data_IF_580843348940
#
_entry.id   IF_580843348940
#
_cell.length_a   1.000
_cell.length_b   1.000
_cell.length_c   1.000
_cell.angle_alpha   90.00
_cell.angle_beta   90.00
_cell.angle_gamma   90.00
#
_symmetry.space_group_name_H-M   'P 1'
#
loop_
_entity.id
_entity.type
_entity.pdbx_description
1 polymer ?
#
# COMPACT_ATOMS: atom_id res chain seq x y z
N UNK A 1 14.89 33.36 -51.73
CA UNK A 1 14.11 32.89 -53.05
C UNK A 1 13.96 32.00 -52.75
N UNK A 2 12.72 31.41 -52.41
CA UNK A 2 11.84 29.49 -52.10
C UNK A 2 12.13 28.93 -53.05
N UNK A 3 12.44 27.66 -52.78
CA UNK A 3 12.29 26.69 -53.29
C UNK A 3 11.90 25.48 -52.07
N UNK A 4 10.95 24.67 -52.40
CA UNK A 4 10.78 23.37 -51.42
C UNK A 4 11.11 22.46 -52.47
N UNK A 5 11.50 21.23 -51.55
CA UNK A 5 11.82 19.75 -51.61
C UNK A 5 10.73 19.20 -51.60
N UNK A 6 9.83 18.74 -52.50
CA UNK A 6 8.57 18.14 -52.53
C UNK A 6 8.85 16.24 -52.66
N UNK A 7 9.68 15.27 -51.88
CA UNK A 7 9.19 14.15 -52.45
C UNK A 7 7.65 13.31 -52.53
N UNK A 8 7.80 12.69 -53.98
CA UNK A 8 6.45 12.35 -54.15
C UNK A 8 6.72 11.02 -53.62
N UNK A 9 5.48 10.50 -53.16
CA UNK A 9 5.61 9.13 -53.15
C UNK A 9 4.09 8.68 -54.05
N UNK A 10 4.60 7.56 -55.22
CA UNK A 10 3.72 6.91 -55.85
C UNK A 10 3.36 6.28 -55.39
N UNK A 11 1.54 6.59 -55.65
CA UNK A 11 0.42 5.35 -55.19
C UNK A 11 -0.15 5.37 -56.39
N UNK A 12 -0.49 3.85 -56.89
CA UNK A 12 -1.36 3.51 -58.11
C UNK A 12 -2.43 4.14 -57.96
N UNK A 13 -3.36 4.51 -59.52
CA UNK A 13 -4.66 4.89 -59.58
C UNK A 13 -5.94 3.61 -58.81
N UNK A 14 -6.44 4.00 -58.11
CA UNK A 14 -7.83 3.53 -57.29
C UNK A 14 -9.36 3.68 -58.37
N UNK A 15 -8.94 2.89 -59.43
CA UNK A 15 -10.42 2.75 -60.39
C UNK A 15 -11.86 2.15 -59.50
N UNK A 16 -12.43 3.00 -59.01
CA UNK A 16 -14.15 2.87 -58.78
C UNK A 16 -14.84 1.67 -58.98
N UNK A 17 -14.54 0.71 -59.27
CA UNK A 17 -16.12 -0.33 -59.42
C UNK A 17 -16.94 -0.17 -58.19
N UNK A 18 -18.24 -0.23 -57.95
CA UNK A 18 -19.42 0.08 -57.52
C UNK A 18 -19.85 -1.59 -57.49
N UNK A 19 -19.54 -2.79 -56.72
CA UNK A 19 -19.74 -3.57 -56.85
C UNK A 19 -20.81 -3.62 -54.90
N UNK A 20 -22.18 -3.61 -55.57
CA UNK A 20 -22.82 -3.79 -53.88
C UNK A 20 -22.52 -5.27 -53.22
N UNK A 21 -21.70 -5.12 -52.28
CA UNK A 21 -21.91 -6.55 -51.53
C UNK A 21 -22.74 -5.73 -49.99
N UNK A 22 -23.76 -6.67 -49.94
CA UNK A 22 -24.62 -6.30 -48.94
C UNK A 22 -23.76 -7.26 -48.04
N UNK A 23 -22.93 -7.14 -47.09
CA UNK A 23 -22.01 -7.77 -46.38
C UNK A 23 -23.19 -7.18 -44.85
N UNK A 24 -24.17 -8.19 -43.94
CA UNK A 24 -24.25 -7.57 -42.78
C UNK A 24 -23.69 -7.31 -41.72
N UNK A 25 -23.83 -6.21 -41.60
CA UNK A 25 -23.34 -5.32 -40.29
C UNK A 25 -23.50 -6.25 -38.84
N UNK A 26 -23.01 -7.25 -38.40
CA UNK A 26 -23.29 -7.75 -37.53
C UNK A 26 -23.21 -6.73 -36.28
N UNK A 27 -24.36 -6.26 -35.82
CA UNK A 27 -23.61 -5.62 -34.31
C UNK A 27 -23.65 -6.76 -33.29
N UNK A 28 -22.39 -6.92 -32.82
CA UNK A 28 -22.37 -7.12 -31.13
C UNK A 28 -22.73 -6.51 -30.54
N UNK A 29 -24.12 -7.16 -29.69
CA UNK A 29 -24.68 -6.59 -28.73
C UNK A 29 -23.96 -7.65 -27.79
N UNK A 30 -22.89 -7.25 -26.83
CA UNK A 30 -22.69 -7.61 -26.05
C UNK A 30 -24.08 -7.12 -24.89
N UNK A 31 -25.27 -8.44 -24.66
CA UNK A 31 -25.87 -8.23 -23.87
C UNK A 31 -25.60 -8.19 -22.15
N UNK A 32 -26.05 -7.77 -21.44
CA UNK A 32 -25.64 -7.95 -20.07
C UNK A 32 -25.59 -9.63 -19.62
N UNK A 33 -24.40 -10.33 -19.53
CA UNK A 33 -24.56 -11.81 -19.13
C UNK A 33 -24.40 -11.19 -17.42
N UNK A 34 -25.89 -10.93 -17.36
CA UNK A 34 -26.29 -11.35 -15.35
C UNK A 34 -25.93 -12.64 -15.24
N UNK A 35 -24.92 -12.43 -14.70
CA UNK A 35 -24.31 -13.94 -14.68
C UNK A 35 -25.32 -13.83 -12.88
N UNK A 36 -25.90 -14.74 -13.09
CA UNK A 36 -26.96 -15.18 -11.74
C UNK A 36 -26.18 -15.19 -10.95
N UNK A 37 -26.40 -14.31 -9.34
CA UNK A 37 -25.72 -14.57 -8.40
C UNK A 37 -25.87 -16.48 -8.19
N UNK A 38 -24.63 -16.69 -7.59
CA UNK A 38 -24.93 -18.35 -7.38
C UNK A 38 -25.20 -18.55 -5.75
N UNK A 39 -26.13 -18.31 -5.12
CA UNK A 39 -26.53 -18.08 -3.91
C UNK A 39 -25.69 -19.39 -3.62
N UNK A 40 -24.34 -19.30 -2.92
CA UNK A 40 -23.11 -20.36 -2.42
C UNK A 40 -24.00 -19.86 -0.82
N UNK A 41 -24.63 -20.85 -0.20
CA UNK A 41 -24.57 -20.89 0.86
C UNK A 41 -23.41 -21.09 1.99
N UNK A 42 -22.96 -19.94 2.67
CA UNK A 42 -22.00 -19.77 3.17
C UNK A 42 -21.95 -20.41 4.57
N UNK A 43 -21.75 -21.39 5.47
CA UNK A 43 -21.34 -21.81 6.86
C UNK A 43 -21.50 -20.50 7.49
N UNK A 44 -22.35 -20.86 8.66
CA UNK A 44 -22.09 -19.20 9.54
C UNK A 44 -20.96 -19.70 10.63
N UNK A 45 -20.73 -20.65 10.70
CA UNK A 45 -19.26 -20.92 11.35
C UNK A 45 -18.12 -20.61 10.40
N UNK A 46 -18.22 -20.15 9.29
CA UNK A 46 -17.09 -19.84 8.52
C UNK A 46 -16.65 -18.03 9.06
N UNK A 47 -17.60 -17.30 9.06
CA UNK A 47 -17.39 -16.22 9.51
C UNK A 47 -17.59 -15.62 11.18
N UNK A 48 -17.17 -16.63 12.00
CA UNK A 48 -16.24 -16.50 12.72
C UNK A 48 -14.95 -15.61 13.07
N UNK A 49 -14.99 -14.53 13.80
CA UNK A 49 -14.00 -14.08 13.66
C UNK A 49 -12.60 -15.06 13.81
N UNK A 50 -11.59 -15.23 13.37
CA UNK A 50 -10.49 -16.51 13.65
C UNK A 50 -9.49 -15.36 14.62
N UNK A 51 -9.57 -13.74 14.51
CA UNK A 51 -8.49 -13.32 15.63
C UNK A 51 -9.02 -12.48 16.53
N UNK A 52 -8.21 -12.26 17.98
CA UNK A 52 -8.87 -11.87 18.83
C UNK A 52 -7.66 -10.78 19.51
N UNK A 53 -7.96 -9.80 20.24
CA UNK A 53 -6.91 -8.69 20.94
C UNK A 53 -6.80 -9.56 22.19
N UNK A 54 -5.68 -9.74 22.24
CA UNK A 54 -4.57 -10.30 23.49
C UNK A 54 -3.53 -9.17 24.18
N UNK A 55 -3.73 -8.60 25.27
CA UNK A 55 -2.70 -7.87 25.56
C UNK A 55 -2.12 -6.43 24.93
N UNK A 56 -3.03 -5.77 23.69
CA UNK A 56 -2.70 -4.88 23.01
C UNK A 56 -2.67 -5.01 21.85
N UNK A 57 -2.57 -6.37 21.37
CA UNK A 57 -2.05 -6.92 20.15
C UNK A 57 -3.14 -8.01 19.54
N UNK A 58 -3.11 -8.14 18.07
CA UNK A 58 -4.62 -9.30 17.62
C UNK A 58 -4.05 -10.69 17.41
N UNK A 59 -4.09 -11.96 18.04
CA UNK A 59 -3.76 -13.06 17.70
C UNK A 59 -4.53 -14.07 16.85
N UNK A 60 -4.03 -14.99 16.68
CA UNK A 60 -5.28 -16.19 15.91
C UNK A 60 -5.63 -17.04 16.63
N UNK A 61 -7.00 -17.20 17.18
CA UNK A 61 -7.19 -18.35 18.07
C UNK A 61 -6.80 -19.84 17.74
N UNK A 62 -6.28 -20.40 18.75
CA UNK A 62 -5.83 -21.80 18.99
C UNK A 62 -6.55 -22.43 17.86
N UNK A 63 -8.00 -22.63 17.88
CA UNK A 63 -8.79 -23.33 17.07
C UNK A 63 -7.98 -23.22 15.55
N UNK A 64 -7.36 -22.25 15.07
CA UNK A 64 -7.82 -22.01 13.79
C UNK A 64 -5.74 -21.83 13.03
N UNK A 65 -5.81 -22.68 14.24
CA UNK A 65 -3.72 -22.57 13.92
C UNK A 65 -3.43 -23.75 13.30
N UNK A 66 -4.28 -24.64 13.01
CA UNK A 66 -4.21 -25.66 12.33
C UNK A 66 -3.93 -25.69 10.55
N UNK A 67 -2.90 -26.19 10.08
CA UNK A 67 -2.53 -26.29 8.87
C UNK A 67 -1.77 -24.72 8.43
N UNK A 68 -1.69 -24.06 9.13
CA UNK A 68 -1.21 -22.46 8.86
C UNK A 68 0.03 -22.62 8.18
N UNK A 69 0.45 -21.50 7.25
CA UNK A 69 1.77 -21.21 6.60
C UNK A 69 2.83 -21.11 7.38
N UNK A 70 4.28 -21.27 7.15
CA UNK A 70 5.05 -21.28 7.86
C UNK A 70 5.37 -18.95 8.76
N UNK A 71 4.74 -18.17 7.52
CA UNK A 71 4.73 -17.00 8.29
C UNK A 71 3.50 -16.89 9.68
N UNK A 72 2.92 -17.35 9.18
CA UNK A 72 1.84 -17.18 10.45
C UNK A 72 2.52 -17.76 11.83
N UNK A 73 3.22 -18.75 11.64
CA UNK A 73 4.07 -19.53 12.76
C UNK A 73 5.07 -18.59 13.25
N UNK A 74 5.47 -18.12 12.38
CA UNK A 74 6.39 -16.59 12.65
C UNK A 74 5.84 -15.83 13.52
N UNK A 75 4.54 -14.89 12.84
CA UNK A 75 3.65 -14.02 13.79
C UNK A 75 3.23 -14.57 15.43
N UNK A 76 2.63 -15.95 15.33
CA UNK A 76 2.83 -16.57 16.16
C UNK A 76 3.54 -16.59 17.40
N UNK A 77 5.00 -17.10 17.32
CA UNK A 77 5.95 -17.17 18.11
C UNK A 77 6.24 -16.22 18.70
N UNK A 78 6.53 -14.84 17.76
CA UNK A 78 6.27 -13.98 18.51
C UNK A 78 6.00 -12.54 17.59
N UNK A 79 5.27 -11.59 18.24
CA UNK A 79 4.44 -10.17 17.72
C UNK A 79 5.37 -9.64 17.24
N UNK A 80 5.44 -9.27 15.85
CA UNK A 80 6.44 -8.51 14.97
C UNK A 80 6.62 -6.88 16.05
N UNK A 81 5.18 -6.53 15.87
CA UNK A 81 5.03 -4.66 16.11
C UNK A 81 5.86 -4.73 17.82
N UNK A 82 6.00 -5.70 18.81
CA UNK A 82 6.94 -5.60 19.91
C UNK A 82 8.41 -5.04 19.64
N UNK A 83 9.09 -5.24 18.48
CA UNK A 83 10.17 -4.78 18.18
C UNK A 83 10.36 -3.02 18.19
N UNK A 84 9.22 -2.49 17.95
CA UNK A 84 8.79 -1.20 18.24
C UNK A 84 8.42 -0.62 19.42
N UNK A 85 7.14 -0.64 19.29
CA UNK A 85 6.21 -0.60 20.44
C UNK A 85 6.86 -0.65 21.50
N UNK A 86 7.50 -1.74 22.01
CA UNK A 86 7.90 -2.42 23.16
C UNK A 86 9.68 -2.64 23.22
N UNK A 87 10.53 -1.55 21.90
CA UNK A 87 11.77 -1.06 21.99
C UNK A 87 12.42 -1.77 21.66
N UNK A 88 11.74 -3.42 21.28
CA UNK A 88 12.41 -4.99 21.27
C UNK A 88 13.86 -4.77 20.30
N UNK A 89 14.04 -3.86 19.64
CA UNK A 89 14.86 -3.51 18.25
C UNK A 89 16.55 -2.77 18.64
N UNK A 90 16.44 -2.43 20.10
CA UNK A 90 17.08 -1.81 20.76
C UNK A 90 18.52 -2.84 21.22
N UNK A 91 17.87 -4.27 21.77
CA UNK A 91 18.77 -5.06 22.37
C UNK A 91 18.90 -6.27 21.07
N UNK A 92 17.74 -6.30 19.56
CA UNK A 92 18.03 -6.96 18.68
C UNK A 92 19.34 -6.27 18.28
N UNK A 93 19.31 -5.20 18.03
CA UNK A 93 20.26 -4.35 16.90
C UNK A 93 22.11 -4.70 17.74
N UNK A 94 22.32 -4.93 18.78
CA UNK A 94 23.35 -5.19 20.07
C UNK A 94 24.24 -6.46 19.65
N UNK A 95 23.52 -7.55 18.70
CA UNK A 95 23.71 -8.48 18.67
C UNK A 95 24.48 -8.44 17.01
N UNK A 96 25.39 -9.32 16.89
CA UNK A 96 26.55 -9.45 16.01
C UNK A 96 24.75 -10.65 15.01
N UNK A 97 25.35 -10.52 13.78
CA UNK A 97 25.28 -11.24 12.45
C UNK A 97 24.96 -12.61 12.73
N UNK A 98 26.34 -13.52 13.41
CA UNK A 98 26.94 -14.61 13.35
C UNK A 98 25.97 -15.10 14.70
N UNK A 99 25.65 -14.17 15.68
CA UNK A 99 24.84 -15.00 17.03
C UNK A 99 23.33 -14.97 16.56
N UNK A 100 22.69 -13.99 15.56
CA UNK A 100 21.57 -13.73 15.13
C UNK A 100 21.55 -15.46 14.12
N UNK A 101 22.15 -15.47 13.32
CA UNK A 101 22.06 -16.91 12.31
C UNK A 101 21.94 -18.09 13.28
N UNK A 102 22.78 -18.15 14.69
CA UNK A 102 22.48 -19.81 15.19
C UNK A 102 21.57 -19.56 15.99
N UNK A 103 20.37 -18.84 16.05
CA UNK A 103 19.10 -19.15 16.77
C UNK A 103 17.96 -18.81 15.28
N UNK A 104 17.17 -19.85 15.70
CA UNK A 104 15.91 -19.66 14.43
C UNK A 104 15.61 -18.32 14.84
N UNK A 105 14.45 -18.14 16.17
CA UNK A 105 13.92 -16.93 16.56
C UNK A 105 14.74 -15.53 16.01
N UNK A 106 15.96 -15.23 16.87
CA UNK A 106 16.50 -14.12 16.04
C UNK A 106 16.73 -14.19 14.52
N UNK A 107 17.01 -15.09 14.03
CA UNK A 107 17.12 -15.28 12.27
C UNK A 107 15.62 -14.65 11.69
N UNK A 108 14.84 -14.94 12.04
CA UNK A 108 13.37 -14.98 11.96
C UNK A 108 12.35 -13.52 12.64
N UNK A 109 13.45 -12.92 13.41
CA UNK A 109 13.36 -11.05 13.51
C UNK A 109 14.05 -10.74 12.22
N UNK A 110 15.53 -10.98 11.57
CA UNK A 110 15.56 -9.91 10.83
C UNK A 110 14.93 -10.38 9.41
N UNK A 111 14.54 -11.13 9.37
CA UNK A 111 14.29 -11.76 7.88
C UNK A 111 13.03 -11.74 7.73
N UNK A 112 12.27 -11.69 8.83
CA UNK A 112 10.77 -11.61 8.74
C UNK A 112 10.48 -10.50 9.30
N UNK A 113 10.29 -10.29 10.84
CA UNK A 113 9.38 -9.43 12.04
C UNK A 113 9.72 -7.79 11.48
N UNK A 114 10.90 -8.13 10.96
CA UNK A 114 11.66 -6.60 10.98
C UNK A 114 10.95 -5.83 9.94
N UNK A 115 10.18 -6.52 8.77
CA UNK A 115 9.28 -5.76 7.63
C UNK A 115 8.26 -5.11 8.13
N UNK A 116 8.16 -5.36 9.76
CA UNK A 116 6.89 -4.40 10.47
C UNK A 116 7.31 -3.21 10.90
N UNK A 117 8.87 -3.02 10.65
CA UNK A 117 9.59 -2.30 11.02
C UNK A 117 10.31 -1.01 9.71
N UNK A 118 9.70 -2.08 8.63
CA UNK A 118 10.14 -2.06 6.74
C UNK A 118 11.75 -1.66 6.85
N UNK A 119 11.87 -2.76 7.06
CA UNK A 119 13.34 -2.63 7.56
C UNK A 119 13.52 -4.62 6.54
N UNK A 120 14.19 -4.77 5.69
CA UNK A 120 14.53 -5.84 4.67
C UNK A 120 15.61 -6.38 4.37
N UNK A 121 16.26 -7.34 5.23
CA UNK A 121 17.34 -7.68 5.18
C UNK A 121 17.61 -8.33 3.55
N UNK A 122 19.02 -8.12 2.93
CA UNK A 122 19.01 -8.70 1.81
C UNK A 122 20.16 -9.95 1.83
N UNK A 123 20.08 -10.91 2.65
CA UNK A 123 20.48 -11.74 3.15
C UNK A 123 21.58 -12.46 1.81
N UNK A 124 20.43 -12.67 0.66
CA UNK A 124 21.35 -13.52 -0.75
C UNK A 124 22.69 -12.57 -1.19
N UNK A 125 22.23 -11.45 -1.24
CA UNK A 125 23.07 -10.72 -2.63
C UNK A 125 23.67 -9.25 -1.70
N UNK A 126 23.07 -9.22 -0.47
CA UNK A 126 23.96 -7.92 0.02
C UNK A 126 23.90 -8.42 2.08
N UNK A 127 24.52 -9.28 1.99
CA UNK A 127 24.56 -10.37 3.57
C UNK A 127 24.67 -8.78 4.47
N UNK A 128 23.96 -8.96 5.69
CA UNK A 128 23.87 -8.50 6.76
C UNK A 128 23.86 -6.76 6.45
N UNK A 129 23.07 -6.40 5.18
CA UNK A 129 22.81 -5.23 5.18
C UNK A 129 21.29 -4.94 4.90
N UNK A 130 20.61 -4.29 4.99
CA UNK A 130 19.12 -4.10 5.08
C UNK A 130 18.63 -2.97 4.00
N UNK A 131 17.49 -3.01 2.92
CA UNK A 131 16.85 -1.99 2.56
C UNK A 131 15.75 -1.77 3.55
N UNK A 132 15.50 -0.20 4.05
CA UNK A 132 14.07 0.22 4.53
C UNK A 132 13.46 1.13 3.37
N UNK A 133 12.40 1.02 4.07
CA UNK A 133 11.13 1.17 2.93
C UNK A 133 10.28 2.04 3.49
N UNK A 134 10.16 3.53 3.69
CA UNK A 134 8.88 4.20 3.97
C UNK A 134 7.62 4.15 4.46
N UNK A 135 7.19 4.78 4.88
CA UNK A 135 5.42 5.37 4.77
C UNK A 135 5.13 6.55 4.33
N UNK A 136 5.15 6.27 3.11
CA UNK A 136 5.09 7.99 2.14
C UNK A 136 3.94 8.30 1.48
N UNK A 137 2.55 8.78 2.15
CA UNK A 137 1.36 9.08 1.56
C UNK A 137 1.30 9.85 0.91
N UNK A 138 0.34 9.97 -0.46
CA UNK A 138 0.60 10.67 -1.91
C UNK A 138 2.24 10.69 -2.63
N UNK A 139 3.14 10.15 -2.14
CA UNK A 139 4.72 10.10 -2.79
C UNK A 139 5.11 11.61 -2.23
N UNK A 140 4.53 12.67 -1.54
CA UNK A 140 5.06 13.89 -1.09
C UNK A 140 6.10 13.53 0.26
N UNK A 141 7.16 14.50 -0.13
CA UNK A 141 8.70 14.52 0.16
C UNK A 141 8.94 16.08 0.55
N UNK A 142 9.50 16.37 1.77
CA UNK A 142 10.26 17.87 2.04
C UNK A 142 11.83 17.70 1.42
N UNK A 143 12.05 18.52 1.34
CA UNK A 143 13.82 18.68 1.14
C UNK A 143 14.52 18.58 2.47
N UNK A 144 14.20 18.40 3.44
CA UNK A 144 14.87 18.21 4.58
C UNK A 144 14.90 17.31 4.82
N UNK A 145 13.46 16.20 4.89
CA UNK A 145 13.42 14.64 4.53
C UNK A 145 14.62 13.46 3.26
N UNK A 146 14.17 14.91 2.81
CA UNK A 146 15.18 14.13 1.50
C UNK A 146 16.53 14.11 1.93
N UNK A 147 17.02 15.17 2.43
CA UNK A 147 18.37 15.30 2.92
C UNK A 147 18.95 14.80 3.96
N UNK A 148 17.71 13.91 5.21
CA UNK A 148 17.72 13.37 6.15
C UNK A 148 18.56 11.62 5.06
N UNK A 149 17.46 11.33 4.33
CA UNK A 149 17.49 10.31 4.08
C UNK A 149 18.84 9.56 3.14
N UNK A 150 19.17 11.24 2.69
CA UNK A 150 20.47 11.16 2.14
C UNK A 150 21.70 10.76 2.91
N UNK A 151 22.15 11.66 3.79
CA UNK A 151 22.69 11.43 5.21
C UNK A 151 22.68 9.95 5.71
N UNK A 152 21.29 9.44 5.96
CA UNK A 152 21.70 8.34 6.19
C UNK A 152 21.97 7.30 5.45
N UNK A 153 21.86 7.45 4.30
CA UNK A 153 22.53 6.27 3.44
C UNK A 153 23.69 6.45 2.44
N UNK A 154 24.40 8.00 2.73
CA UNK A 154 25.75 8.30 2.65
C UNK A 154 27.03 7.61 3.35
N UNK A 155 26.52 7.40 4.90
CA UNK A 155 27.68 6.71 5.44
C UNK A 155 28.03 5.36 4.96
N UNK A 156 27.04 4.42 4.43
CA UNK A 156 27.27 2.82 3.78
C UNK A 156 28.21 3.42 2.41
N UNK A 157 28.47 5.25 1.93
CA UNK A 157 29.56 4.68 0.35
C UNK A 157 28.89 4.00 -0.60
N UNK A 158 29.69 2.92 -1.16
CA UNK A 158 29.15 1.89 -1.97
C UNK A 158 27.89 0.97 -2.05
N UNK A 159 27.95 0.60 -0.65
CA UNK A 159 26.95 0.31 -0.16
C UNK A 159 25.38 0.76 0.18
N UNK A 160 25.52 2.17 -0.10
CA UNK A 160 24.44 3.07 -0.21
C UNK A 160 24.31 3.53 -0.90
N UNK A 161 22.78 3.33 -1.56
CA UNK A 161 21.75 3.86 -2.72
C UNK A 161 20.56 4.51 -2.28
N UNK A 162 19.19 5.15 -2.89
CA UNK A 162 17.94 5.10 -2.71
C UNK A 162 16.93 4.79 -4.03
N UNK A 163 16.09 4.40 -3.98
CA UNK A 163 15.02 4.22 -4.98
C UNK A 163 13.41 4.78 -4.53
N UNK A 164 13.29 5.31 -5.73
CA UNK A 164 11.50 5.14 -5.80
C UNK A 164 10.75 4.13 -6.31
N UNK A 165 10.08 4.32 -5.91
CA UNK A 165 8.94 2.39 -6.13
C UNK A 165 7.67 2.81 -6.50
N UNK A 166 7.71 2.09 -7.32
CA UNK A 166 6.02 2.01 -7.78
C UNK A 166 4.65 2.09 -7.32
N UNK A 167 5.07 2.29 -5.75
CA UNK A 167 3.54 2.78 -4.85
C UNK A 167 4.49 4.47 -4.55
N UNK A 168 5.36 5.41 -5.38
CA UNK A 168 5.87 6.56 -5.41
C UNK A 168 5.93 6.80 -3.35
N UNK A 169 6.78 5.42 -3.33
CA UNK A 169 7.50 6.02 -2.22
C UNK A 169 9.38 5.48 -1.77
N UNK A 170 9.77 6.31 -0.72
CA UNK A 170 11.20 6.19 -1.03
C UNK A 170 11.52 4.01 -0.48
N UNK A 171 12.65 3.90 -1.08
CA UNK A 171 13.78 2.92 0.06
C UNK A 171 15.07 3.59 0.07
N UNK A 172 15.39 3.47 1.38
CA UNK A 172 16.69 3.62 1.65
C UNK A 172 17.97 1.51 1.68
N UNK A 173 19.33 2.06 1.28
CA UNK A 173 19.81 0.81 1.40
C UNK A 173 21.23 0.74 1.98
N UNK A 174 21.65 -0.13 1.97
CA UNK A 174 22.95 -0.15 2.76
C UNK A 174 23.27 -0.29 4.66
N UNK A 175 21.24 -0.24 5.03
CA UNK A 175 21.36 0.16 6.56
C UNK A 175 21.83 -0.86 7.14
N UNK A 176 22.70 -1.02 8.48
CA UNK A 176 23.47 -1.71 8.81
C UNK A 176 22.43 -2.07 10.53
N UNK A 177 22.13 -3.08 10.68
CA UNK A 177 21.34 -3.32 12.15
C UNK A 177 21.81 -2.77 13.50
N UNK A 178 22.93 -2.33 13.44
CA UNK A 178 23.15 -1.73 15.01
C UNK A 178 22.90 0.02 14.35
N UNK A 179 22.90 0.46 13.48
CA UNK A 179 22.34 1.66 13.21
C UNK A 179 20.60 1.96 13.17
N UNK A 180 20.07 0.72 13.35
CA UNK A 180 18.37 0.55 12.98
C UNK A 180 17.95 1.89 13.98
N UNK A 181 18.13 1.83 15.40
CA UNK A 181 17.79 2.56 16.63
C UNK A 181 17.77 4.19 16.21
N UNK A 182 19.02 4.54 15.72
CA UNK A 182 19.37 6.03 15.34
C UNK A 182 18.61 6.23 13.92
N UNK A 183 18.49 5.43 12.99
CA UNK A 183 17.54 6.03 12.07
C UNK A 183 16.22 5.82 12.12
N UNK A 184 15.57 5.20 13.07
CA UNK A 184 14.30 5.20 13.73
C UNK A 184 13.58 6.10 14.28
N UNK A 185 14.90 6.90 15.02
CA UNK A 185 14.94 8.42 15.56
C UNK A 185 15.01 9.10 14.75
N UNK A 186 15.75 9.74 13.63
CA UNK A 186 15.69 10.26 12.86
C UNK A 186 15.01 10.54 11.78
N UNK A 187 14.17 9.28 11.83
CA UNK A 187 13.18 9.42 10.84
C UNK A 187 12.04 10.26 11.48
N UNK A 188 11.97 9.99 12.70
CA UNK A 188 11.00 10.95 13.71
C UNK A 188 10.73 12.08 13.75
N UNK A 189 12.26 12.36 14.15
CA UNK A 189 12.49 14.32 14.09
C UNK A 189 12.32 14.80 12.25
N UNK A 190 12.22 13.95 11.44
CA UNK A 190 11.53 14.73 10.37
C UNK A 190 10.66 14.42 9.55
N UNK A 191 9.70 13.84 10.64
CA UNK A 191 8.23 13.11 10.55
C UNK A 191 7.85 12.38 9.34
N UNK A 192 9.09 11.37 9.15
CA UNK A 192 8.93 10.38 8.28
C UNK A 192 8.50 8.81 9.23
N UNK A 193 8.02 8.13 8.90
CA UNK A 193 8.09 6.92 9.41
C UNK A 193 8.28 5.34 8.55
N UNK A 194 8.73 4.53 8.58
CA UNK A 194 8.58 2.85 8.00
C UNK A 194 7.88 2.05 8.53
N UNK A 195 7.17 2.43 9.48
CA UNK A 195 6.19 1.26 10.23
C UNK A 195 4.98 0.71 8.72
N UNK A 196 4.71 -1.04 9.02
CA UNK A 196 4.49 -1.56 8.19
C UNK A 196 4.25 -1.48 7.01
N UNK A 197 5.43 -1.36 6.84
CA UNK A 197 5.94 -1.09 5.02
C UNK A 197 6.08 -2.51 4.60
N UNK A 198 6.02 -3.33 4.98
CA UNK A 198 6.42 -4.88 4.65
C UNK A 198 5.18 -5.57 5.07
N UNK A 199 5.73 -7.46 4.05
CA UNK A 199 5.27 -8.15 5.09
C UNK A 199 3.83 -7.92 4.95
N UNK A 200 2.75 -8.74 6.07
CA UNK A 200 1.32 -8.80 6.20
C UNK A 200 0.34 -7.51 6.43
N UNK A 201 1.03 -6.22 5.88
CA UNK A 201 0.47 -5.12 6.41
C UNK A 201 0.24 -3.95 4.96
N UNK A 202 -1.11 -3.00 5.50
CA UNK A 202 -1.32 -1.97 4.48
C UNK A 202 0.10 -1.58 4.09
N UNK A 203 -0.16 -1.55 2.47
CA UNK A 203 1.45 -0.82 1.77
C UNK A 203 0.78 0.95 2.03
N UNK A 204 1.74 0.98 1.13
CA UNK A 204 1.73 2.72 0.84
C UNK A 204 0.24 3.33 0.79
N UNK A 205 -0.43 3.82 0.82
CA UNK A 205 -1.30 4.83 0.42
C UNK A 205 -0.88 5.92 -1.20
N UNK A 206 -1.54 5.12 -1.77
CA UNK A 206 -1.17 5.91 -3.43
C UNK A 206 -2.02 6.58 -3.55
N UNK A 207 -2.00 8.08 -4.02
CA UNK A 207 -2.73 9.10 -4.88
C UNK A 207 -2.26 9.76 -5.39
N UNK A 208 -3.15 10.75 -6.17
CA UNK A 208 -2.78 11.52 -7.84
C UNK A 208 -1.43 12.18 -7.32
N UNK A 209 -0.51 12.12 -7.96
CA UNK A 209 0.59 12.73 -7.63
C UNK A 209 0.72 14.10 -8.38
N UNK A 210 -0.71 14.57 -8.62
CA UNK A 210 -0.99 15.87 -8.85
C UNK A 210 -1.61 17.13 -8.41
N UNK A 211 -2.09 16.32 -7.03
CA UNK A 211 -2.96 16.49 -6.28
C UNK A 211 -2.95 17.76 -5.71
N UNK A 212 -3.46 18.92 -5.78
CA UNK A 212 -3.77 20.18 -5.01
C UNK A 212 -2.80 21.37 -6.46
N UNK A 213 -2.67 20.81 -7.33
CA UNK A 213 -1.91 21.83 -8.26
C UNK A 213 -2.27 21.67 -9.56
N UNK A 214 -2.85 20.66 -10.11
CA UNK A 214 -3.67 20.22 -11.34
C UNK A 214 -5.00 20.93 -11.24
N UNK A 215 -5.26 21.90 -12.65
CA UNK A 215 -6.46 22.60 -12.59
C UNK A 215 -7.67 21.78 -12.74
N UNK A 216 -7.09 20.18 -13.12
CA UNK A 216 -7.64 19.31 -13.63
C UNK A 216 -8.42 18.45 -12.92
N UNK A 217 -7.77 18.51 -11.73
CA UNK A 217 -8.14 17.69 -10.71
C UNK A 217 -9.56 17.20 -9.87
N UNK A 218 -9.94 16.01 -9.66
CA UNK A 218 -11.39 16.03 -9.65
C UNK A 218 -11.24 16.02 -7.87
N UNK A 219 -10.09 15.73 -7.01
CA UNK A 219 -10.13 16.33 -5.73
C UNK A 219 -8.77 15.83 -5.51
N UNK A 220 -8.39 16.90 -4.19
CA UNK A 220 -6.93 16.51 -3.66
C UNK A 220 -7.19 15.39 -2.86
N UNK A 221 -5.95 14.55 -3.03
CA UNK A 221 -6.02 13.04 -2.38
C UNK A 221 -5.05 12.85 -1.43
N UNK A 222 -4.28 14.10 -1.09
CA UNK A 222 -3.34 14.24 0.22
C UNK A 222 -4.02 14.42 1.54
N UNK A 223 -5.49 14.55 1.67
CA UNK A 223 -5.62 14.92 2.96
C UNK A 223 -6.39 13.36 3.37
N UNK A 224 -6.87 12.38 2.36
CA UNK A 224 -7.42 11.38 2.62
C UNK A 224 -5.97 9.89 2.89
N UNK A 225 -5.02 10.11 1.80
CA UNK A 225 -3.80 9.33 1.91
C UNK A 225 -3.45 9.75 3.18
N UNK A 226 -2.99 10.75 3.58
CA UNK A 226 -2.93 11.31 4.75
C UNK A 226 -3.24 10.39 5.86
N UNK A 227 -4.68 11.08 6.29
CA UNK A 227 -5.41 9.84 7.27
C UNK A 227 -5.58 8.45 7.68
N UNK A 228 -4.98 8.24 6.01
CA UNK A 228 -5.03 6.69 6.12
C UNK A 228 -3.85 5.89 6.60
N UNK A 229 -2.38 6.70 6.40
CA UNK A 229 -1.29 6.63 6.36
C UNK A 229 -1.13 6.53 8.40
N UNK A 230 -2.03 8.06 8.42
CA UNK A 230 -1.66 8.17 10.19
C UNK A 230 -2.53 6.62 10.94
N UNK A 231 -3.66 6.40 10.29
CA UNK A 231 -4.44 5.40 10.99
C UNK A 231 -3.83 4.13 11.24
N UNK A 232 -3.20 3.73 9.74
CA UNK A 232 -2.38 2.53 9.50
C UNK A 232 -1.19 2.37 10.18
N UNK A 233 -1.05 3.76 10.87
CA UNK A 233 0.18 3.29 11.89
C UNK A 233 0.28 3.83 13.35
N UNK A 234 -1.33 3.99 13.47
CA UNK A 234 -1.23 5.30 14.88
C UNK A 234 -0.60 6.40 14.72
N UNK A 235 -0.84 6.83 13.86
CA UNK A 235 -0.09 8.57 13.95
C UNK A 235 1.76 7.55 14.12
N UNK A 236 2.01 7.02 13.70
CA UNK A 236 3.06 6.47 13.93
C UNK A 236 3.97 5.86 14.88
N UNK A 237 2.84 5.75 16.05
CA UNK A 237 3.26 5.02 17.13
C UNK A 237 2.99 3.14 17.06
N UNK A 238 2.56 2.84 15.83
CA UNK A 238 2.09 1.47 15.61
C UNK A 238 0.78 1.18 16.04
N UNK A 239 -0.45 0.67 14.82
CA UNK A 239 -1.10 0.18 14.89
C UNK A 239 -1.47 -1.42 15.22
N UNK A 240 -1.23 -2.40 15.93
CA UNK A 240 -1.63 -3.25 16.30
C UNK A 240 -2.82 -4.07 15.29
N UNK A 241 -4.06 -3.34 15.52
CA UNK A 241 -5.41 -4.30 14.56
C UNK A 241 -5.32 -4.34 13.00
N UNK A 242 -4.39 -3.38 13.22
CA UNK A 242 -3.90 -3.82 11.03
C UNK A 242 -2.63 -4.08 11.16
N UNK A 243 -1.84 -4.84 12.01
CA UNK A 243 -0.76 -5.13 11.77
C UNK A 243 -0.43 -6.92 11.74
N UNK A 244 -1.85 -7.67 11.83
CA UNK A 244 -1.59 -8.89 11.33
C UNK A 244 -2.69 -9.50 10.09
N UNK A 245 -2.51 -8.93 9.16
CA UNK A 245 -3.29 -9.35 8.50
C UNK A 245 -2.70 -10.94 7.65
N UNK A 246 -3.83 -11.22 7.33
CA UNK A 246 -3.47 -12.27 6.29
C UNK A 246 -2.35 -12.46 5.17
N UNK A 247 -2.22 -11.37 4.66
CA UNK A 247 -1.44 -10.82 3.23
C UNK A 247 -1.57 -9.70 3.03
N UNK A 248 -0.42 -8.98 2.21
CA UNK A 248 -0.10 -7.83 2.36
C UNK A 248 -1.60 -7.13 1.75
N UNK A 249 -1.90 -6.13 1.65
CA UNK A 249 -3.09 -5.02 1.10
C UNK A 249 -2.42 -4.10 0.92
N UNK A 250 -2.58 -3.50 -0.19
CA UNK A 250 -2.64 -2.73 -1.26
C UNK A 250 -4.06 -1.23 -1.23
N UNK A 251 -3.73 -0.26 -1.17
CA UNK A 251 -4.93 0.87 -1.07
C UNK A 251 -4.53 2.29 -1.83
N UNK A 252 -5.07 2.65 -2.60
CA UNK A 252 -5.03 3.97 -3.11
C UNK A 252 -6.35 4.58 -3.46
N UNK A 253 -6.26 6.03 -3.17
CA UNK A 253 -7.57 7.11 -3.53
C UNK A 253 -6.86 8.14 -4.63
N UNK A 254 -7.96 8.07 -5.36
CA UNK A 254 -8.20 8.47 -6.43
C UNK A 254 -8.79 9.41 -6.78
N UNK A 255 -7.93 10.52 -7.22
CA UNK A 255 -8.24 12.35 -7.59
C UNK A 255 -7.89 12.89 -9.16
N UNK A 256 -7.79 11.55 -9.69
CA UNK A 256 -7.63 12.06 -11.32
C UNK A 256 -8.15 11.74 -12.73
N UNK A 257 -8.58 12.20 -13.41
CA UNK A 257 -9.25 11.62 -14.41
C UNK A 257 -8.28 10.31 -15.10
N UNK A 258 -7.06 10.85 -15.51
CA UNK A 258 -6.13 9.41 -15.49
C UNK A 258 -5.83 8.44 -14.83
N UNK A 259 -6.21 8.28 -14.10
CA UNK A 259 -6.38 7.07 -12.99
C UNK A 259 -4.66 6.72 -12.50
N UNK A 260 -4.08 7.55 -12.62
CA UNK A 260 -2.63 7.57 -11.94
C UNK A 260 -2.51 6.78 -10.56
N UNK A 261 -3.25 6.70 -9.76
CA UNK A 261 -3.39 6.00 -8.96
C UNK A 261 -3.41 4.29 -8.75
N UNK A 262 -3.91 3.88 -10.02
CA UNK A 262 -4.02 2.68 -10.54
C UNK A 262 -4.77 1.56 -9.65
N UNK A 263 -6.68 2.35 -9.76
CA UNK A 263 -7.25 1.60 -8.73
C UNK A 263 -7.28 0.07 -8.68
N UNK A 264 -7.72 -0.09 -10.41
CA UNK A 264 -7.84 -1.66 -10.71
C UNK A 264 -6.84 -2.72 -10.50
N UNK A 265 -5.72 -2.56 -9.51
CA UNK A 265 -4.48 -3.66 -9.04
C UNK A 265 -4.52 -3.19 -8.02
N UNK A 266 -5.51 -2.16 -6.84
CA UNK A 266 -5.35 -1.80 -5.41
C UNK A 266 -6.31 -3.08 -4.75
N UNK A 267 -6.65 -3.34 -3.54
CA UNK A 267 -7.32 -4.48 -2.72
C UNK A 267 -8.15 -3.34 -2.09
N UNK A 268 -8.15 -2.23 -2.22
CA UNK A 268 -8.92 -1.02 -1.74
C UNK A 268 -8.68 -0.01 -2.79
N UNK A 269 -9.60 0.42 -3.40
CA UNK A 269 -9.74 1.59 -3.91
C UNK A 269 -11.00 3.00 -4.24
N UNK A 270 -10.32 4.03 -3.46
CA UNK A 270 -11.44 5.13 -3.33
C UNK A 270 -11.43 6.05 -4.63
N UNK A 271 -12.81 5.57 -5.11
CA UNK A 271 -13.16 6.31 -6.70
C UNK A 271 -13.99 7.32 -6.14
N UNK A 272 -13.80 8.75 -6.51
CA UNK A 272 -14.59 9.41 -6.24
C UNK A 272 -16.08 10.06 -7.11
N UNK A 273 -17.22 9.85 -5.95
CA UNK A 273 -18.67 9.88 -6.44
C UNK A 273 -19.34 10.91 -5.59
N UNK A 274 -20.17 11.56 -6.23
CA UNK A 274 -21.54 12.43 -6.26
C UNK A 274 -22.57 11.36 -5.72
N UNK A 275 -23.11 11.36 -4.66
CA UNK A 275 -24.61 10.37 -4.72
C UNK A 275 -24.98 11.11 -3.42
N UNK A 276 -26.34 11.34 -3.45
CA UNK A 276 -27.56 12.45 -2.77
C UNK A 276 -26.97 13.64 -2.94
N UNK A 277 -26.54 14.50 -3.93
CA UNK A 277 -25.72 15.82 -3.64
C UNK A 277 -24.86 16.32 -2.88
N UNK A 278 -24.02 14.53 -2.50
CA UNK A 278 -22.86 14.76 -1.52
C UNK A 278 -21.81 14.18 -2.06
N UNK A 279 -20.53 14.79 -1.95
CA UNK A 279 -19.50 14.25 -2.29
C UNK A 279 -19.43 12.72 -1.80
N UNK A 280 -18.52 11.87 -2.23
CA UNK A 280 -17.88 10.92 -1.69
C UNK A 280 -17.09 9.41 -2.46
N UNK A 281 -16.90 8.48 -1.83
CA UNK A 281 -15.94 7.57 -2.85
C UNK A 281 -16.86 6.21 -3.18
N UNK A 282 -17.09 6.05 -4.27
CA UNK A 282 -17.34 4.75 -4.32
C UNK A 282 -16.07 3.40 -4.45
N UNK A 283 -16.52 2.35 -3.87
CA UNK A 283 -15.36 1.79 -3.55
C UNK A 283 -15.26 0.15 -4.44
N UNK A 284 -14.05 -0.04 -4.57
CA UNK A 284 -13.56 -1.02 -5.32
C UNK A 284 -12.71 -1.68 -4.61
N UNK A 285 -12.64 -3.05 -4.98
CA UNK A 285 -12.08 -4.14 -3.83
C UNK A 285 -11.68 -5.37 -4.76
N UNK A 286 -10.49 -5.85 -4.01
CA UNK A 286 -10.03 -7.39 -4.19
C UNK A 286 -9.04 -7.10 -5.77
N UNK A 287 -8.57 -6.07 -6.10
CA UNK A 287 -7.14 -6.03 -7.24
C UNK A 287 -6.15 -6.15 -6.63
N UNK A 288 -5.78 -7.20 -7.22
CA UNK A 288 -3.91 -8.11 -7.25
C UNK A 288 -3.21 -8.72 -8.11
N UNK A 289 -2.02 -8.13 -7.92
CA UNK A 289 -1.30 -8.64 -9.10
C UNK A 289 -0.35 -10.10 -8.21
N UNK A 290 -0.36 -11.27 -8.63
CA UNK A 290 0.26 -12.53 -8.44
C UNK A 290 1.47 -13.28 -9.63
N UNK A 291 1.71 -13.58 -9.62
CA UNK A 291 2.31 -14.81 -10.77
C UNK A 291 1.02 -15.98 -10.69
N UNK A 292 1.16 -16.40 -12.37
CA UNK A 292 -0.43 -16.61 -12.58
C UNK A 292 -0.31 -18.57 -12.48
N UNK A 293 1.01 -19.27 -11.39
CA UNK A 293 0.27 -20.18 -10.86
C UNK A 293 0.30 -20.28 -9.51
N UNK A 294 0.49 -18.95 -8.72
CA UNK A 294 -0.65 -18.71 -7.64
C UNK A 294 -1.86 -18.38 -7.43
N UNK A 295 -2.57 -18.28 -8.38
CA UNK A 295 -3.71 -17.67 -8.41
C UNK A 295 -4.78 -18.45 -7.89
N UNK A 296 -4.01 -20.15 -8.22
CA UNK A 296 -5.37 -21.19 -7.80
C UNK A 296 -5.49 -20.70 -6.10
N UNK A 297 -4.71 -20.12 -5.23
CA UNK A 297 -4.83 -20.75 -3.87
C UNK A 297 -5.36 -19.88 -3.07
N UNK A 298 -6.10 -18.15 -4.10
CA UNK A 298 -6.33 -16.79 -2.91
C UNK A 298 -8.20 -17.44 -3.56
N UNK A 299 -8.75 -17.91 -3.98
CA UNK A 299 -10.12 -17.57 -3.61
C UNK A 299 -10.97 -18.03 -2.57
N UNK A 300 -10.30 -18.34 -1.34
CA UNK A 300 -10.25 -18.75 -0.18
C UNK A 300 -10.36 -17.98 1.02
N UNK A 301 -10.68 -16.26 0.87
CA UNK A 301 -10.50 -15.28 1.87
C UNK A 301 -11.53 -15.02 2.44
N UNK A 302 -12.66 -15.03 3.48
CA UNK A 302 -13.72 -14.46 3.88
C UNK A 302 -13.51 -13.15 4.82
N UNK A 303 -13.36 -12.02 4.21
CA UNK A 303 -15.01 -11.59 4.95
C UNK A 303 -15.14 -10.38 6.37
N UNK A 304 -13.94 -10.79 7.29
CA UNK A 304 -14.06 -10.11 8.56
C UNK A 304 -12.99 -8.91 8.10
N UNK A 305 -11.93 -8.85 7.94
CA UNK A 305 -10.57 -7.59 7.49
C UNK A 305 -11.44 -6.78 6.22
N UNK A 306 -12.53 -7.23 5.27
CA UNK A 306 -12.37 -6.63 4.21
C UNK A 306 -13.97 -5.37 5.25
N UNK A 307 -14.69 -5.82 6.15
CA UNK A 307 -15.78 -5.36 6.91
C UNK A 307 -15.29 -3.99 7.31
N UNK A 308 -14.08 -4.54 7.82
CA UNK A 308 -13.46 -3.49 9.28
C UNK A 308 -12.96 -2.38 7.83
N UNK A 309 -12.43 -2.34 6.92
CA UNK A 309 -12.06 -1.62 6.16
C UNK A 309 -12.91 -0.53 5.41
N UNK A 310 -14.36 -1.32 5.24
CA UNK A 310 -15.46 -0.69 4.72
C UNK A 310 -16.46 0.18 5.63
N UNK A 311 -16.09 -0.52 7.03
CA UNK A 311 -16.26 0.17 7.50
C UNK A 311 -15.70 1.69 8.27
N UNK A 312 -14.93 1.45 8.39
CA UNK A 312 -13.61 2.68 8.31
C UNK A 312 -13.84 3.88 7.05
N UNK A 313 -13.82 3.24 5.85
CA UNK A 313 -13.86 3.71 4.44
C UNK A 313 -15.75 4.58 4.70
N UNK A 314 -16.34 3.84 5.66
CA UNK A 314 -17.94 4.48 5.59
C UNK A 314 -17.58 6.14 6.72
N UNK A 315 -16.59 5.43 7.94
CA UNK A 315 -17.20 6.17 8.94
C UNK A 315 -15.77 7.56 8.33
N UNK A 316 -14.62 7.33 8.41
CA UNK A 316 -13.78 8.78 8.46
C UNK A 316 -13.31 8.67 6.69
N UNK A 317 -14.15 8.60 5.68
CA UNK A 317 -14.05 9.10 4.72
C UNK A 317 -15.02 10.21 4.48
N UNK A 318 -16.15 10.14 5.24
CA UNK A 318 -17.42 11.21 5.06
C UNK A 318 -16.92 12.75 4.90
N UNK A 319 -16.99 13.36 3.76
CA UNK A 319 -16.82 14.38 3.57
C UNK A 319 -17.31 16.01 4.58
N UNK A 320 -19.01 15.26 5.58
CA UNK A 320 -19.29 16.42 6.13
C UNK A 320 -18.54 16.87 7.62
N UNK A 321 -17.57 16.10 7.78
CA UNK A 321 -17.10 16.55 9.44
C UNK A 321 -15.72 16.55 9.34
N UNK A 322 -15.07 16.72 8.07
CA UNK A 322 -13.50 16.96 8.29
C UNK A 322 -13.23 18.40 7.83
N UNK A 323 -13.88 19.29 7.24
CA UNK A 323 -13.89 20.75 7.21
C UNK A 323 -14.66 21.33 7.36
N UNK A 324 -14.58 21.86 8.77
CA UNK A 324 -15.12 23.50 9.34
C UNK A 324 -14.36 24.03 10.62
N UNK A 325 -13.25 24.76 10.39
CA UNK A 325 -13.00 25.40 11.61
C UNK A 325 -14.45 26.72 12.13
N UNK A 326 -14.39 26.60 13.25
CA UNK A 326 -15.68 27.36 13.75
C UNK A 326 -15.42 28.48 13.55
N UNK A 327 -16.05 29.07 12.79
CA UNK A 327 -15.64 30.83 13.11
C UNK A 327 -16.18 30.81 14.33
N UNK A 328 -15.46 31.04 15.38
CA UNK A 328 -15.88 32.08 16.29
C UNK A 328 -15.82 33.27 16.09
N UNK A 329 -16.81 34.18 15.79
CA UNK A 329 -17.27 35.32 15.77
C UNK A 329 -16.85 35.94 17.13
N UNK A 330 -15.41 36.53 17.48
CA UNK A 330 -15.25 37.36 18.33
C UNK A 330 -15.01 38.52 17.94
N UNK A 331 -15.80 39.88 17.66
CA UNK A 331 -15.43 41.12 17.89
C UNK A 331 -14.59 41.24 19.00
N UNK A 332 -13.26 41.67 18.69
CA UNK A 332 -12.17 42.34 19.31
C UNK A 332 -12.91 43.74 19.17
N UNK A 333 -13.47 44.71 20.05
CA UNK A 333 -13.28 46.17 20.67
C UNK A 333 -12.17 46.27 21.67
#
# INVERSE_FOLDING_TARGET
>A
MSSLYSVRLLSPPLSHSLSSSTRPRTKLFAGPTVVQPVEVEVDVERLEPRVYEKDGYWVLKEKFRQGINPQEKVKIQKEPMKLFMENGIEELSKLSMEEIDKSKDTKDDIDVRLKWLGLFHRRKHHYGRFMMRLKLPNGVTTSEQTRYLASAIRKYGKDGCADVTTRQNWQIRGVELPDVPEILQGLAEVGLTSLQSGMDNVRNPVGNPLAGIDPDEIVDTRPYTNLLSQFITGNSNGNSAVSNLPRKWNVCVVGSHDLYEHPHINDLAYMPATKDGRFGFNLLVGGFLVPRDVLRQFLLMPGFQQKMWCHYAKQYLRPTEILAPEETGRRLE
#
